data_IF_715409041046
#
_entry.id   IF_715409041046
#
_cell.length_a   1.000
_cell.length_b   1.000
_cell.length_c   1.000
_cell.angle_alpha   90.00
_cell.angle_beta   90.00
_cell.angle_gamma   90.00
#
_symmetry.space_group_name_H-M   'P 1'
#
loop_
_entity.id
_entity.type
_entity.pdbx_description
1 polymer ?
#
# COMPACT_ATOMS: atom_id res chain seq x y z
N UNK A 1 32.48 39.79 -31.09
CA UNK A 1 31.29 38.88 -31.50
C UNK A 1 31.79 37.98 -31.54
N UNK A 2 33.31 37.06 -31.80
CA UNK A 2 33.61 35.66 -32.05
C UNK A 2 33.00 34.65 -30.90
N UNK A 3 34.00 35.35 -29.64
CA UNK A 3 33.76 34.81 -28.36
C UNK A 3 32.04 34.81 -27.74
N UNK A 4 31.28 35.63 -28.00
CA UNK A 4 29.61 35.75 -28.07
C UNK A 4 29.52 34.29 -28.56
N UNK A 5 29.22 34.00 -29.80
CA UNK A 5 28.79 32.95 -30.75
C UNK A 5 29.32 31.48 -29.97
N UNK A 6 30.56 31.62 -29.48
CA UNK A 6 31.33 29.93 -28.80
C UNK A 6 30.63 29.79 -27.80
N UNK A 7 30.42 30.91 -26.87
CA UNK A 7 29.76 30.80 -25.68
C UNK A 7 28.30 30.15 -25.77
N UNK A 8 27.54 30.72 -26.96
CA UNK A 8 26.19 30.43 -26.99
C UNK A 8 26.15 28.93 -27.47
N UNK A 9 27.29 28.82 -28.50
CA UNK A 9 27.25 26.82 -29.16
C UNK A 9 27.86 26.58 -27.89
N UNK A 10 28.39 26.59 -27.02
CA UNK A 10 29.27 25.82 -25.99
C UNK A 10 27.48 25.38 -25.16
N UNK A 11 26.85 26.65 -24.89
CA UNK A 11 25.43 26.67 -24.04
C UNK A 11 24.54 25.42 -25.01
N UNK A 12 24.07 25.81 -26.28
CA UNK A 12 23.51 24.92 -26.70
C UNK A 12 23.84 23.33 -26.83
N UNK A 13 25.08 22.63 -27.09
CA UNK A 13 25.92 21.55 -27.21
C UNK A 13 25.76 21.28 -25.76
N UNK A 14 26.00 22.10 -24.63
CA UNK A 14 25.68 21.58 -23.10
C UNK A 14 24.17 21.09 -23.25
N UNK A 15 23.31 21.72 -23.38
CA UNK A 15 21.51 21.72 -23.03
C UNK A 15 21.72 20.24 -24.33
N UNK A 16 21.74 19.85 -25.64
CA UNK A 16 21.70 18.93 -26.01
C UNK A 16 22.50 17.38 -25.54
N UNK A 17 23.35 17.84 -25.06
CA UNK A 17 23.75 16.58 -24.50
C UNK A 17 22.85 16.23 -22.97
N UNK A 18 22.56 17.69 -22.32
CA UNK A 18 21.89 17.11 -21.21
C UNK A 18 20.47 16.54 -21.69
N UNK A 19 20.10 17.14 -22.82
CA UNK A 19 18.76 16.78 -23.10
C UNK A 19 18.79 15.04 -23.65
N UNK A 20 19.89 14.75 -24.20
CA UNK A 20 19.84 13.11 -24.87
C UNK A 20 20.61 12.14 -23.45
N UNK A 21 20.60 12.95 -22.76
CA UNK A 21 21.35 11.79 -21.85
C UNK A 21 19.96 12.01 -21.07
N UNK A 22 19.40 12.91 -20.65
CA UNK A 22 17.76 12.73 -20.50
C UNK A 22 16.72 12.15 -20.70
N UNK A 23 16.90 11.96 -22.20
CA UNK A 23 16.60 10.68 -23.09
C UNK A 23 16.31 9.52 -22.77
N UNK A 24 17.93 9.07 -23.02
CA UNK A 24 18.74 7.72 -22.33
C UNK A 24 17.76 7.36 -21.07
N UNK A 25 18.42 8.14 -20.15
CA UNK A 25 17.30 7.90 -19.05
C UNK A 25 15.78 7.96 -18.56
N UNK A 26 15.16 8.52 -19.68
CA UNK A 26 13.59 8.15 -20.01
C UNK A 26 13.36 6.67 -20.86
N UNK A 27 14.17 6.45 -21.59
CA UNK A 27 14.04 5.18 -22.35
C UNK A 27 14.44 4.03 -21.66
N UNK A 28 15.65 4.25 -20.88
CA UNK A 28 15.97 3.17 -19.99
C UNK A 28 14.52 2.85 -19.04
N UNK A 29 14.32 4.26 -18.23
CA UNK A 29 12.99 3.64 -17.67
C UNK A 29 11.94 3.08 -17.88
N UNK A 30 11.50 3.46 -19.08
CA UNK A 30 10.38 2.71 -19.86
C UNK A 30 10.71 1.34 -19.83
N UNK A 31 11.71 1.07 -20.31
CA UNK A 31 11.89 -0.62 -20.28
C UNK A 31 11.87 -1.34 -19.28
N UNK A 32 12.68 -0.77 -18.10
CA UNK A 32 12.58 -1.72 -16.93
C UNK A 32 10.79 -1.39 -16.41
N UNK A 33 10.43 -0.49 -16.17
CA UNK A 33 8.77 -0.16 -16.26
C UNK A 33 7.68 -1.52 -16.98
N UNK A 34 8.50 -1.49 -18.44
CA UNK A 34 7.58 -2.74 -19.07
C UNK A 34 8.03 -3.51 -18.83
N UNK A 35 9.28 -4.21 -18.72
CA UNK A 35 9.90 -5.45 -18.04
C UNK A 35 9.25 -5.90 -16.48
N UNK A 36 9.21 -4.99 -15.49
CA UNK A 36 8.35 -4.71 -14.24
C UNK A 36 6.69 -5.54 -14.82
N UNK A 37 6.28 -4.70 -15.52
CA UNK A 37 5.00 -5.03 -15.89
C UNK A 37 4.53 -6.44 -16.52
N UNK A 38 5.46 -6.95 -17.47
CA UNK A 38 5.14 -8.13 -17.71
C UNK A 38 5.40 -9.11 -16.54
N UNK A 39 6.22 -8.85 -15.96
CA UNK A 39 6.40 -10.31 -14.98
C UNK A 39 5.34 -9.50 -14.05
N UNK A 40 4.65 -8.76 -13.43
CA UNK A 40 3.69 -8.38 -12.84
C UNK A 40 2.23 -8.86 -13.54
N UNK A 41 2.13 -8.84 -14.44
CA UNK A 41 0.79 -9.60 -15.89
C UNK A 41 1.63 -11.16 -16.14
N UNK A 42 2.70 -11.50 -15.42
CA UNK A 42 2.90 -13.20 -15.47
C UNK A 42 3.21 -13.35 -16.98
N UNK A 43 3.46 -11.93 -17.61
CA UNK A 43 4.11 -12.57 -19.12
C UNK A 43 5.40 -12.15 -19.30
N UNK A 44 6.17 -13.55 -19.02
CA UNK A 44 7.58 -13.74 -18.98
C UNK A 44 8.07 -13.74 -20.59
N UNK A 45 9.12 -13.26 -21.20
CA UNK A 45 9.23 -13.25 -22.69
C UNK A 45 8.38 -13.55 -23.70
N UNK A 46 7.15 -12.98 -23.33
CA UNK A 46 6.28 -12.64 -24.60
C UNK A 46 5.10 -13.80 -24.80
N UNK A 47 5.66 -14.64 -23.63
CA UNK A 47 4.19 -15.50 -23.62
C UNK A 47 2.98 -15.84 -22.42
N UNK A 48 2.34 -16.18 -22.23
CA UNK A 48 1.32 -16.17 -21.25
C UNK A 48 1.18 -17.29 -20.71
N UNK A 49 1.86 -17.09 -19.55
CA UNK A 49 2.30 -18.63 -18.48
C UNK A 49 1.33 -19.00 -17.53
N UNK A 50 -0.09 -17.97 -17.34
CA UNK A 50 -0.98 -17.58 -16.27
C UNK A 50 -2.39 -17.21 -16.58
N UNK A 51 -3.14 -17.72 -16.89
CA UNK A 51 -4.36 -17.37 -16.88
C UNK A 51 -4.96 -16.81 -15.82
N UNK A 52 -5.94 -15.94 -16.19
CA UNK A 52 -6.24 -15.03 -14.93
C UNK A 52 -7.22 -15.72 -14.24
N UNK A 53 -7.59 -16.89 -14.23
CA UNK A 53 -8.29 -17.29 -13.15
C UNK A 53 -6.84 -17.79 -12.33
N UNK A 54 -6.48 -18.92 -12.58
CA UNK A 54 -5.16 -19.62 -12.15
C UNK A 54 -4.64 -18.52 -11.53
N UNK A 55 -4.33 -17.12 -11.88
CA UNK A 55 -3.81 -16.34 -10.95
C UNK A 55 -4.49 -16.19 -9.75
N UNK A 56 -6.15 -16.07 -10.15
CA UNK A 56 -6.96 -16.11 -8.52
C UNK A 56 -6.98 -17.19 -7.62
N UNK A 57 -6.57 -18.26 -8.62
CA UNK A 57 -6.98 -19.94 -7.86
C UNK A 57 -5.07 -19.82 -6.40
N UNK A 58 -4.13 -18.66 -7.44
CA UNK A 58 -2.71 -18.77 -6.76
C UNK A 58 -3.04 -17.86 -5.15
N UNK A 59 -3.97 -17.23 -5.35
CA UNK A 59 -3.67 -16.14 -4.16
C UNK A 59 -5.06 -16.82 -3.62
N UNK A 60 -6.16 -17.09 -3.69
CA UNK A 60 -7.09 -17.61 -3.18
C UNK A 60 -7.07 -18.80 -2.22
N UNK A 61 -6.43 -19.52 -2.58
CA UNK A 61 -5.85 -20.87 -1.77
C UNK A 61 -5.17 -20.95 -1.13
N UNK A 62 -3.96 -20.16 -1.02
CA UNK A 62 -3.10 -20.25 0.57
C UNK A 62 -3.61 -18.98 1.31
N UNK A 63 -4.71 -18.25 1.34
CA UNK A 63 -5.45 -17.10 1.39
C UNK A 63 -6.96 -17.93 2.11
N UNK A 64 -7.24 -19.05 1.88
CA UNK A 64 -8.93 -19.22 2.38
C UNK A 64 -8.85 -19.19 3.52
N UNK A 65 -8.04 -19.43 4.44
CA UNK A 65 -8.37 -19.04 5.99
C UNK A 65 -8.73 -17.88 6.30
N UNK A 66 -8.28 -16.78 5.77
CA UNK A 66 -8.24 -15.52 6.06
C UNK A 66 -10.11 -15.40 5.59
N UNK A 67 -10.87 -16.26 4.92
CA UNK A 67 -12.37 -15.77 5.22
C UNK A 67 -12.89 -16.42 6.00
N UNK A 68 -12.32 -17.35 7.11
CA UNK A 68 -13.03 -17.68 8.39
C UNK A 68 -12.21 -16.58 9.79
N UNK A 69 -11.17 -15.90 9.48
CA UNK A 69 -10.17 -14.78 10.49
C UNK A 69 -11.14 -13.76 10.39
N UNK A 70 -11.40 -13.34 9.21
CA UNK A 70 -11.64 -11.97 8.75
C UNK A 70 -13.05 -11.53 8.49
N UNK A 71 -13.28 -12.72 8.14
CA UNK A 71 -15.09 -12.36 7.61
C UNK A 71 -15.22 -12.07 5.86
N UNK A 72 -14.45 -12.69 4.94
CA UNK A 72 -14.01 -11.55 3.80
C UNK A 72 -14.32 -12.52 2.65
N UNK A 73 -14.56 -11.30 1.58
CA UNK A 73 -14.95 -12.14 0.14
C UNK A 73 -14.07 -11.18 -0.64
N UNK A 74 -13.39 -11.30 -0.87
CA UNK A 74 -12.47 -9.94 -1.62
C UNK A 74 -11.19 -10.50 -2.39
N UNK A 75 -10.28 -9.50 -2.82
CA UNK A 75 -9.58 -10.12 -4.16
C UNK A 75 -8.55 -10.79 -3.32
N UNK A 76 -7.82 -10.91 -1.94
CA UNK A 76 -7.45 -12.53 -2.02
C UNK A 76 -8.01 -13.80 -1.27
N UNK A 77 -9.16 -13.31 -1.12
CA UNK A 77 -9.70 -14.64 -1.45
C UNK A 77 -10.95 -15.44 -2.72
N UNK A 78 -11.14 -14.26 -2.98
CA UNK A 78 -12.01 -14.83 -4.41
C UNK A 78 -11.46 -15.42 -5.13
N UNK A 79 -11.74 -16.75 -6.17
CA UNK A 79 -11.71 -17.21 -7.14
C UNK A 79 -12.65 -16.71 -8.86
N UNK A 80 -13.59 -15.91 -8.34
CA UNK A 80 -14.04 -15.54 -9.19
C UNK A 80 -13.52 -14.02 -9.77
N UNK A 81 -13.91 -14.53 -11.13
CA UNK A 81 -13.11 -13.75 -12.57
C UNK A 81 -14.17 -11.92 -12.68
N UNK A 82 -15.24 -12.19 -12.25
CA UNK A 82 -16.13 -11.17 -12.75
C UNK A 82 -16.42 -10.16 -11.27
N UNK A 83 -15.94 -10.69 -9.77
CA UNK A 83 -15.69 -10.32 -8.60
C UNK A 83 -14.39 -9.65 -8.73
N UNK A 84 -13.37 -10.13 -8.99
CA UNK A 84 -12.09 -9.50 -8.88
C UNK A 84 -12.26 -8.50 -9.85
N UNK A 85 -12.71 -8.38 -11.35
CA UNK A 85 -12.89 -7.23 -12.01
C UNK A 85 -13.37 -5.91 -11.49
N UNK A 86 -14.44 -6.34 -10.93
CA UNK A 86 -15.33 -4.97 -10.26
C UNK A 86 -14.58 -4.32 -9.76
N UNK A 87 -14.01 -5.37 -8.53
CA UNK A 87 -12.63 -4.53 -7.85
C UNK A 87 -11.60 -3.63 -8.14
N UNK A 88 -11.19 -4.48 -9.19
CA UNK A 88 -10.38 -3.82 -9.77
C UNK A 88 -10.58 -2.74 -10.89
N UNK A 89 -11.77 -2.47 -11.17
CA UNK A 89 -12.54 -1.43 -11.82
C UNK A 89 -13.16 0.18 -11.07
N UNK A 90 -12.91 -0.77 -9.68
CA UNK A 90 -13.30 0.03 -8.29
C UNK A 90 -11.71 0.76 -8.05
N UNK A 91 -10.31 0.47 -7.70
CA UNK A 91 -9.78 0.77 -7.62
C UNK A 91 -8.99 1.34 -8.37
N UNK A 92 -8.90 1.54 -9.84
CA UNK A 92 -8.40 2.20 -11.19
C UNK A 92 -9.20 3.00 -11.28
N UNK A 93 -10.14 3.56 -11.03
CA UNK A 93 -11.07 4.56 -11.38
C UNK A 93 -11.02 5.42 -10.42
N UNK A 94 -10.98 5.62 -9.15
CA UNK A 94 -10.24 6.12 -7.43
C UNK A 94 -8.59 6.46 -7.85
N UNK A 95 -8.19 5.97 -8.77
CA UNK A 95 -6.39 6.51 -8.91
C UNK A 95 -6.78 7.10 -9.84
N UNK A 96 -7.51 7.03 -10.90
CA UNK A 96 -7.09 7.64 -12.50
C UNK A 96 -8.03 9.01 -12.47
N UNK A 97 -8.89 9.03 -11.33
CA UNK A 97 -9.48 9.87 -10.67
C UNK A 97 -9.11 11.28 -10.10
N UNK A 98 -8.00 10.98 -9.82
CA UNK A 98 -7.05 11.81 -8.72
C UNK A 98 -6.04 12.96 -9.24
N UNK A 99 -6.53 13.70 -8.96
CA UNK A 99 -5.70 15.42 -9.68
C UNK A 99 -4.70 15.79 -8.68
N UNK A 100 -4.05 16.70 -9.37
CA UNK A 100 -2.65 17.32 -8.61
C UNK A 100 -3.27 18.17 -7.34
N UNK A 101 -4.31 18.54 -7.00
CA UNK A 101 -4.90 18.80 -5.54
C UNK A 101 -4.59 17.41 -4.97
N UNK A 102 -5.80 16.58 -5.19
CA UNK A 102 -6.15 15.12 -4.67
C UNK A 102 -4.51 14.36 -3.90
N UNK A 103 -3.50 14.94 -4.91
CA UNK A 103 -2.34 14.54 -4.50
C UNK A 103 -1.57 14.96 -3.08
N UNK A 104 -1.47 16.44 -3.72
CA UNK A 104 -1.54 17.53 -2.78
C UNK A 104 -2.11 17.10 -1.03
N UNK A 105 -3.20 17.05 -1.19
CA UNK A 105 -4.22 16.03 -0.01
C UNK A 105 -3.57 14.88 0.62
N UNK A 106 -3.39 14.13 0.00
CA UNK A 106 -3.14 12.47 0.29
C UNK A 106 -1.27 13.18 1.06
N UNK A 107 -0.34 13.63 0.24
CA UNK A 107 0.45 14.25 0.91
C UNK A 107 0.20 14.89 2.10
N UNK A 108 -0.46 15.90 2.53
CA UNK A 108 -0.95 16.12 4.04
C UNK A 108 -1.33 15.20 4.96
N UNK A 109 -2.28 14.46 4.47
CA UNK A 109 -2.63 13.14 5.19
C UNK A 109 -2.04 12.25 5.56
N UNK A 110 -0.64 11.92 4.90
CA UNK A 110 0.44 10.91 5.51
C UNK A 110 0.76 11.93 6.16
N UNK A 111 1.75 12.74 5.80
CA UNK A 111 2.35 13.76 6.87
C UNK A 111 1.66 13.73 8.28
N UNK A 112 0.58 14.59 8.25
CA UNK A 112 -0.14 14.33 9.55
C UNK A 112 -0.03 13.01 9.62
N UNK A 113 -0.46 12.05 9.48
CA UNK A 113 -0.50 10.87 10.29
C UNK A 113 0.99 10.18 10.48
N UNK A 114 1.88 10.94 10.00
CA UNK A 114 3.05 10.08 9.94
C UNK A 114 3.32 10.89 11.61
N UNK A 115 3.19 12.08 11.63
CA UNK A 115 3.45 13.05 13.13
C UNK A 115 2.65 12.44 14.22
N UNK A 116 1.57 12.62 14.37
CA UNK A 116 0.51 11.32 14.72
C UNK A 116 1.46 10.45 15.83
N UNK A 117 1.79 9.49 14.47
CA UNK A 117 2.53 8.27 15.05
C UNK A 117 3.61 8.32 15.79
N UNK A 118 4.72 9.47 15.03
CA UNK A 118 6.10 9.83 15.95
C UNK A 118 5.84 10.36 17.11
N UNK A 119 4.55 10.89 17.30
CA UNK A 119 4.38 11.42 18.70
C UNK A 119 4.00 10.73 20.11
N UNK A 120 3.10 9.55 19.26
CA UNK A 120 2.76 8.54 20.17
C UNK A 120 3.79 7.56 20.48
N UNK A 121 4.54 7.10 19.12
CA UNK A 121 6.15 6.17 19.74
C UNK A 121 7.10 6.80 20.82
N UNK A 122 6.77 8.11 20.30
CA UNK A 122 7.94 8.89 21.68
C UNK A 122 7.44 8.99 22.99
N UNK A 123 5.98 9.11 23.14
CA UNK A 123 5.70 9.09 24.69
C UNK A 123 5.44 7.88 25.40
N UNK A 124 5.49 6.81 24.27
CA UNK A 124 4.97 5.10 24.61
C UNK A 124 6.88 5.08 25.31
N UNK A 125 8.01 4.92 24.43
CA UNK A 125 9.16 5.07 24.30
C UNK A 125 9.42 6.24 25.85
N UNK A 126 9.70 5.61 26.45
CA UNK A 126 10.32 6.07 28.08
C UNK A 126 11.84 6.17 27.75
N UNK A 127 12.40 5.89 26.83
CA UNK A 127 13.85 5.89 26.38
C UNK A 127 14.75 7.19 25.80
N UNK A 128 15.81 7.01 25.89
CA UNK A 128 16.76 8.49 25.77
C UNK A 128 17.30 8.35 24.30
N UNK A 129 17.38 6.55 23.27
CA UNK A 129 17.16 7.02 22.00
C UNK A 129 16.16 6.12 21.40
N UNK A 130 15.18 6.49 21.18
CA UNK A 130 13.92 6.10 20.61
C UNK A 130 14.05 5.39 19.10
N UNK A 131 13.88 3.90 18.89
CA UNK A 131 13.78 3.21 17.85
C UNK A 131 12.57 3.51 17.84
N UNK A 132 12.67 3.82 16.67
CA UNK A 132 11.05 3.77 15.89
C UNK A 132 10.73 2.13 14.96
N UNK A 133 9.97 1.92 15.76
CA UNK A 133 9.42 0.55 14.89
C UNK A 133 8.98 0.64 13.19
N UNK A 134 9.86 0.56 12.43
CA UNK A 134 9.73 1.27 11.13
C UNK A 134 7.91 0.68 10.59
N UNK A 135 7.93 -0.86 10.76
CA UNK A 135 6.90 -1.87 10.17
C UNK A 135 5.46 -1.42 11.02
N UNK A 136 5.74 -0.89 12.43
CA UNK A 136 4.44 -0.32 12.87
C UNK A 136 4.04 1.24 12.51
N UNK A 137 5.10 2.10 11.94
CA UNK A 137 4.88 3.51 12.15
C UNK A 137 4.21 3.43 10.14
N UNK A 138 4.79 2.70 9.06
CA UNK A 138 4.86 2.59 8.14
C UNK A 138 2.82 1.56 8.08
N UNK A 139 2.68 0.65 8.80
CA UNK A 139 1.31 0.32 9.02
C UNK A 139 0.40 1.50 9.50
N UNK A 140 0.92 1.92 10.65
CA UNK A 140 -0.20 3.06 11.26
C UNK A 140 -0.41 4.44 9.97
N UNK A 141 0.76 4.74 9.29
CA UNK A 141 0.23 5.78 8.48
C UNK A 141 -0.05 5.34 6.98
N UNK A 142 0.21 4.36 6.94
CA UNK A 142 -0.37 3.63 5.38
C UNK A 142 -2.11 3.55 5.97
N UNK A 143 -2.18 3.24 7.07
CA UNK A 143 -3.98 2.79 7.38
C UNK A 143 -4.95 3.78 7.69
N UNK A 144 -4.17 5.00 8.17
CA UNK A 144 -5.03 6.30 8.21
C UNK A 144 -4.67 6.78 6.75
N UNK A 145 -4.17 6.75 5.99
CA UNK A 145 -4.16 7.33 4.80
C UNK A 145 -5.21 6.47 3.60
N UNK A 146 -5.64 5.00 3.76
CA UNK A 146 -6.61 4.56 3.52
C UNK A 146 -8.36 4.40 4.24
N UNK A 147 -8.35 4.99 5.39
CA UNK A 147 -9.48 5.27 6.13
C UNK A 147 -10.04 6.77 5.07
N UNK A 148 -8.65 7.52 5.19
CA UNK A 148 -9.20 8.93 4.40
C UNK A 148 -9.60 9.08 3.13
N UNK A 149 -8.85 8.01 2.35
CA UNK A 149 -9.21 7.95 1.15
C UNK A 149 -10.67 7.14 0.49
N UNK A 150 -11.03 6.28 1.10
CA UNK A 150 -11.69 5.53 0.72
C UNK A 150 -13.29 5.71 1.38
N UNK A 151 -13.00 6.12 3.04
CA UNK A 151 -13.91 6.45 3.77
C UNK A 151 -14.27 7.99 4.50
N UNK A 152 -13.19 8.72 3.52
CA UNK A 152 -13.63 10.01 4.18
C UNK A 152 -13.08 10.46 5.46
N UNK A 153 -12.61 9.30 6.26
CA UNK A 153 -12.22 9.66 7.69
C UNK A 153 -10.68 10.92 7.97
N UNK A 154 -11.40 11.73 8.77
CA UNK A 154 -9.97 12.25 9.02
C UNK A 154 -8.67 11.96 10.06
N UNK A 155 -7.18 11.51 10.02
CA UNK A 155 -7.05 11.46 10.89
C UNK A 155 -6.73 11.80 11.98
N UNK A 156 -7.03 13.36 11.82
CA UNK A 156 -7.27 14.14 13.10
C UNK A 156 -8.13 13.79 13.86
N UNK A 157 -9.27 13.12 13.80
CA UNK A 157 -10.38 12.75 14.90
C UNK A 157 -9.85 11.42 14.97
N UNK A 158 -9.05 10.48 14.48
CA UNK A 158 -8.95 9.17 14.89
C UNK A 158 -7.98 9.13 15.73
N UNK A 159 -8.14 7.95 17.24
CA UNK A 159 -7.51 7.71 17.84
C UNK A 159 -6.46 7.23 17.92
N UNK A 160 -4.85 8.13 17.84
CA UNK A 160 -3.81 7.30 17.33
C UNK A 160 -3.73 5.50 17.28
N UNK A 161 -4.35 5.62 19.04
CA UNK A 161 -3.68 4.23 19.77
C UNK A 161 -5.28 3.28 19.34
N UNK A 162 -6.15 3.43 18.98
CA UNK A 162 -7.44 2.93 18.39
C UNK A 162 -6.37 2.21 16.66
N UNK A 163 -5.95 3.09 15.93
CA UNK A 163 -5.30 2.87 14.52
C UNK A 163 -4.72 1.77 14.82
N UNK A 164 -3.13 1.68 15.93
CA UNK A 164 -2.47 0.85 16.45
C UNK A 164 -2.90 -0.33 16.56
N UNK A 165 -3.90 -0.22 17.35
CA UNK A 165 -4.62 -1.49 17.52
C UNK A 165 -5.03 -2.12 16.48
N UNK A 166 -5.73 -1.49 15.88
CA UNK A 166 -6.38 -2.36 14.81
C UNK A 166 -5.17 -2.95 13.09
N UNK A 167 -4.46 -1.95 13.09
CA UNK A 167 -3.09 -2.69 12.61
C UNK A 167 -2.36 -3.62 13.61
N UNK A 168 -2.30 -3.53 14.49
CA UNK A 168 -1.76 -5.03 15.14
C UNK A 168 -2.64 -6.17 15.54
N UNK A 169 -3.94 -5.82 15.50
CA UNK A 169 -4.73 -7.06 15.35
C UNK A 169 -4.97 -7.85 13.82
N UNK A 170 -5.01 -6.93 12.95
CA UNK A 170 -4.78 -7.24 11.55
C UNK A 170 -3.80 -7.97 11.07
N UNK A 171 -2.19 -7.58 11.41
CA UNK A 171 -0.91 -8.49 11.58
C UNK A 171 -0.89 -9.45 12.37
N UNK A 172 -1.66 -9.36 13.81
CA UNK A 172 -1.74 -10.86 14.35
C UNK A 172 -2.62 -11.92 13.73
N UNK A 173 -3.67 -11.43 13.62
CA UNK A 173 -4.66 -12.29 13.11
C UNK A 173 -4.39 -13.20 11.73
N UNK A 174 -3.51 -12.02 10.76
CA UNK A 174 -3.14 -12.67 9.70
C UNK A 174 -2.01 -13.71 9.82
N UNK A 175 -1.25 -13.13 10.70
CA UNK A 175 0.07 -14.31 11.12
C UNK A 175 -0.44 -15.45 11.33
N UNK A 176 -1.62 -15.81 12.78
CA UNK A 176 -2.26 -16.91 13.03
C UNK A 176 -2.66 -17.25 11.86
N UNK A 177 -3.39 -17.13 10.75
CA UNK A 177 -3.69 -17.95 9.96
C UNK A 177 -2.92 -18.28 9.07
N UNK A 178 -1.94 -17.79 9.00
CA UNK A 178 -0.93 -18.22 8.51
C UNK A 178 0.40 -19.65 8.57
N UNK A 179 -0.12 -20.00 10.28
CA UNK A 179 0.93 -20.39 11.68
C UNK A 179 0.53 -21.54 11.91
N UNK A 180 -1.43 -22.27 11.84
CA UNK A 180 -1.57 -23.23 12.41
C UNK A 180 -1.70 -23.47 13.43
N UNK A 181 -2.13 -22.39 14.14
CA UNK A 181 -1.61 -22.05 15.95
C UNK A 181 -2.88 -21.18 16.43
N UNK A 182 -4.05 -21.59 15.72
CA UNK A 182 -5.38 -20.74 16.03
C UNK A 182 -5.59 -21.35 17.30
N UNK A 183 -6.03 -20.97 18.32
CA UNK A 183 -6.84 -21.14 19.64
C UNK A 183 -8.17 -20.20 19.00
N UNK A 184 -9.67 -20.62 18.83
CA UNK A 184 -10.77 -20.45 18.52
C UNK A 184 -11.60 -19.55 19.46
N UNK A 185 -10.58 -19.66 21.00
CA UNK A 185 -11.75 -18.66 21.58
C UNK A 185 -10.65 -17.18 21.96
N UNK A 186 -9.54 -17.63 20.96
CA UNK A 186 -8.36 -16.11 21.65
C UNK A 186 -8.95 -14.93 19.83
N UNK A 187 -9.21 -15.86 19.14
CA UNK A 187 -9.45 -15.41 17.54
C UNK A 187 -10.64 -14.79 17.52
N UNK A 188 -11.66 -15.23 18.16
CA UNK A 188 -12.62 -14.67 18.28
C UNK A 188 -13.14 -13.40 19.55
N UNK A 189 -12.19 -13.17 19.84
CA UNK A 189 -11.91 -12.13 21.17
C UNK A 189 -11.36 -10.97 20.77
N UNK A 190 -10.61 -11.46 19.44
CA UNK A 190 -9.59 -10.26 18.65
C UNK A 190 -10.32 -9.85 17.45
N UNK A 191 -11.23 -10.81 16.67
CA UNK A 191 -12.12 -10.48 15.62
C UNK A 191 -13.08 -9.19 16.12
N UNK A 192 -13.94 -9.75 17.39
CA UNK A 192 -14.60 -8.70 18.60
C UNK A 192 -13.97 -7.45 18.74
N UNK A 193 -12.92 -7.09 19.11
CA UNK A 193 -11.61 -6.38 19.34
C UNK A 193 -11.59 -5.18 18.18
N UNK A 194 -11.59 -6.05 16.82
CA UNK A 194 -11.27 -5.61 15.59
C UNK A 194 -12.44 -4.80 14.89
N UNK A 195 -13.34 -5.57 15.46
CA UNK A 195 -15.08 -4.88 14.72
C UNK A 195 -15.36 -3.65 15.49
N UNK A 196 -15.33 -4.06 16.93
CA UNK A 196 -15.61 -2.69 18.02
C UNK A 196 -14.41 -1.22 17.25
N UNK A 197 -13.76 -1.44 16.97
CA UNK A 197 -12.31 -0.53 16.68
C UNK A 197 -12.43 0.18 15.30
N UNK A 198 -12.93 -0.76 14.72
CA UNK A 198 -13.46 -0.32 13.18
C UNK A 198 -14.35 0.67 13.11
N UNK A 199 -15.81 -0.09 14.14
CA UNK A 199 -16.88 0.98 13.95
C UNK A 199 -16.98 2.28 14.55
N UNK A 200 -16.26 2.36 15.37
CA UNK A 200 -15.79 3.54 15.88
C UNK A 200 -15.24 4.24 14.70
N UNK A 201 -14.26 4.58 13.77
CA UNK A 201 -13.39 5.01 13.23
C UNK A 201 -14.37 5.06 11.94
N UNK A 202 -15.49 4.55 11.43
CA UNK A 202 -16.65 3.96 10.69
C UNK A 202 -17.65 3.73 10.99
N UNK A 203 -18.75 4.95 11.72
CA UNK A 203 -20.12 4.17 11.86
C UNK A 203 -20.75 4.32 10.66
N UNK A 204 -21.07 4.58 9.70
CA UNK A 204 -21.88 4.46 8.71
C UNK A 204 -21.78 3.53 7.67
N UNK A 205 -20.63 2.52 7.86
CA UNK A 205 -20.72 1.42 6.79
C UNK A 205 -21.10 0.38 7.82
N UNK A 206 -22.66 0.49 8.72
CA UNK A 206 -23.10 -0.38 9.65
C UNK A 206 -23.92 -1.37 9.25
N UNK A 207 -23.29 -2.18 8.07
CA UNK A 207 -23.87 -3.57 7.50
C UNK A 207 -22.92 -4.54 7.58
N UNK A 208 -22.47 -4.97 8.96
CA UNK A 208 -21.25 -6.04 9.17
C UNK A 208 -22.01 -7.27 8.64
N UNK A 209 -23.29 -7.37 8.16
CA UNK A 209 -24.24 -8.97 8.62
C UNK A 209 -24.00 -9.81 7.46
N UNK A 210 -23.58 -8.84 6.00
CA UNK A 210 -22.44 -9.84 5.17
C UNK A 210 -21.20 -9.92 5.22
N UNK A 211 -20.65 -10.98 4.53
CA UNK A 211 -19.50 -11.07 4.58
C UNK A 211 -19.03 -10.55 3.33
N UNK A 212 -19.60 -10.11 2.43
CA UNK A 212 -19.21 -9.09 0.81
C UNK A 212 -19.21 -7.42 1.00
N UNK A 213 -20.14 -6.86 2.18
CA UNK A 213 -20.39 -5.77 2.96
C UNK A 213 -19.51 -5.32 3.75
N UNK A 214 -18.71 -6.29 4.53
CA UNK A 214 -17.46 -5.62 5.43
C UNK A 214 -16.62 -5.06 4.85
N UNK A 215 -16.47 -3.73 5.43
CA UNK A 215 -15.45 -2.87 4.91
C UNK A 215 -13.82 -3.42 4.83
N UNK A 216 -13.49 -4.43 5.45
CA UNK A 216 -12.36 -5.61 5.13
C UNK A 216 -12.18 -5.70 4.11
N UNK A 217 -13.40 -5.95 3.20
CA UNK A 217 -13.40 -6.48 1.95
C UNK A 217 -12.25 -5.17 0.79
N UNK A 218 -12.56 -4.01 1.34
CA UNK A 218 -11.85 -3.11 0.45
C UNK A 218 -10.69 -2.78 1.81
N UNK A 219 -10.76 -2.48 2.39
CA UNK A 219 -9.70 -1.87 3.57
C UNK A 219 -8.51 -3.15 3.56
N UNK A 220 -8.48 -4.04 3.69
CA UNK A 220 -7.30 -5.31 3.45
C UNK A 220 -7.01 -5.22 2.32
N UNK A 221 -7.53 -5.46 1.18
CA UNK A 221 -6.44 -4.94 -0.27
C UNK A 221 -5.69 -3.77 0.00
N UNK A 222 -6.18 -2.88 0.28
CA UNK A 222 -5.75 -1.59 -0.06
C UNK A 222 -4.53 -0.92 0.88
N UNK A 223 -4.65 -1.87 1.81
CA UNK A 223 -3.88 -1.61 3.64
C UNK A 223 -2.85 -2.47 3.33
N UNK A 224 -2.94 -3.65 3.11
CA UNK A 224 -1.87 -4.87 3.18
C UNK A 224 -0.99 -4.81 1.55
N UNK A 225 -1.37 -4.55 0.73
CA UNK A 225 -0.89 -4.04 -0.23
C UNK A 225 0.05 -3.02 0.02
N UNK A 226 -0.16 -1.55 0.06
CA UNK A 226 0.07 -0.15 0.14
C UNK A 226 1.61 -0.41 1.32
N UNK A 227 1.21 -0.76 2.48
CA UNK A 227 1.96 -0.81 3.08
C UNK A 227 3.00 -1.06 3.00
N UNK A 228 3.40 -2.79 2.47
CA UNK A 228 4.62 -3.50 2.15
C UNK A 228 5.26 -2.92 0.80
N UNK A 229 4.58 -2.25 -0.11
CA UNK A 229 4.78 -1.48 -0.88
C UNK A 229 5.65 -0.21 -0.48
N UNK A 230 5.21 0.56 0.26
CA UNK A 230 5.92 1.65 1.18
C UNK A 230 7.03 1.10 1.72
N UNK A 231 7.12 -0.03 2.57
CA UNK A 231 8.00 -0.68 3.05
C UNK A 231 9.63 -1.27 2.26
N UNK A 232 9.35 -1.64 1.25
CA UNK A 232 9.93 -2.01 0.13
C UNK A 232 10.57 -1.19 -0.80
N UNK A 233 9.81 0.05 -1.12
CA UNK A 233 9.98 0.84 -2.70
C UNK A 233 10.80 2.43 -1.73
N UNK A 234 10.38 2.76 -0.47
CA UNK A 234 11.03 4.05 0.40
C UNK A 234 11.99 3.63 1.32
N UNK A 235 11.83 2.10 1.83
CA UNK A 235 13.12 2.25 2.98
C UNK A 235 14.04 1.28 2.93
N UNK A 236 13.75 0.27 2.21
CA UNK A 236 14.62 -0.92 2.03
C UNK A 236 15.19 -0.65 0.69
N UNK A 237 14.77 -0.11 -0.71
CA UNK A 237 15.33 0.37 -1.80
C UNK A 237 16.58 1.49 -1.14
N UNK A 238 16.88 2.62 -0.14
CA UNK A 238 17.46 3.26 -0.02
C UNK A 238 18.88 2.72 0.85
N UNK A 239 18.56 1.66 1.17
CA UNK A 239 19.75 0.60 2.06
C UNK A 239 20.46 -0.58 1.23
N UNK A 240 19.99 -0.40 -0.28
CA UNK A 240 20.77 -1.12 -1.18
C UNK A 240 21.23 0.02 -1.88
N UNK A 241 22.19 0.42 -1.79
CA UNK A 241 23.14 1.01 -2.66
C UNK A 241 23.08 0.27 -4.30
N UNK A 242 22.61 0.95 -5.42
CA UNK A 242 22.38 0.72 -7.05
C UNK A 242 23.48 -0.23 -7.01
N UNK A 243 23.81 -1.17 -8.01
CA UNK A 243 25.14 -0.97 -8.90
C UNK A 243 25.11 -0.74 -9.50
N UNK A 244 25.80 0.19 -9.65
CA UNK A 244 26.33 1.13 -10.24
C UNK A 244 26.87 2.59 -10.30
N UNK A 245 28.19 2.44 -9.00
CA UNK A 245 28.74 3.36 -8.57
C UNK A 245 30.86 2.06 -8.73
N UNK A 246 31.10 1.84 -10.05
CA UNK A 246 32.36 1.61 -9.72
C UNK A 246 32.81 2.53 -11.34
#
# INVERSE_FOLDING_TARGET
>A
MSSIILLVLAVVTIFWLLERANEKRRRAARALILDTRAIAGFNLAGEEFCSAQRRLELRAIPNQRLVTVFEIDNSFTTTDTEHHKEFLTRATHAIQGTDGGTWTRLFDVASRAMRLADTHVRVESRVQLPQIPLARLVRTVTFMTVLDVLFDVDPANTAVEDVVMVTETINELWMQSKCNSEDPMSVNDQQQRLRTALHKMIPDEDDLGDARENPLNIIMPAYETMWRVVLLTRFLSVLVPMPGNM
#
